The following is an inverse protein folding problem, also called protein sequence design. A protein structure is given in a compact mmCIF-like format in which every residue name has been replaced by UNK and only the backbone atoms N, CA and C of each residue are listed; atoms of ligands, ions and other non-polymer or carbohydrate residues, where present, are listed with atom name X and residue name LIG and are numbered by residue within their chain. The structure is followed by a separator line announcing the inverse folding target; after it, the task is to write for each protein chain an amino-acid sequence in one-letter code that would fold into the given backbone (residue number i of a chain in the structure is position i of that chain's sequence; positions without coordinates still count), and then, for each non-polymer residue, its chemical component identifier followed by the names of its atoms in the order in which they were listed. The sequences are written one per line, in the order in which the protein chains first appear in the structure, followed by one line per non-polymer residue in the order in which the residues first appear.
data_IF_659802673370
#
_entry.id   IF_659802673370
#
_cell.length_a   1.000
_cell.length_b   1.000
_cell.length_c   1.000
_cell.angle_alpha   90.00
_cell.angle_beta   90.00
_cell.angle_gamma   90.00
#
_symmetry.space_group_name_H-M   'P 1'
#
loop_
_entity.id
_entity.type
_entity.pdbx_description
1 polymer ?
#
# COMPACT_ATOMS: atom_id res chain seq x y z
N UNK A 1 -27.88 -4.95 -6.76
CA UNK A 1 -28.69 -3.81 -5.58
C UNK A 1 -29.05 -4.78 -4.22
N UNK A 2 -28.00 -4.63 -3.45
CA UNK A 2 -28.08 -5.78 -2.03
C UNK A 2 -27.51 -4.33 -1.09
N UNK A 3 -28.62 -4.27 -0.28
CA UNK A 3 -28.79 -3.52 0.74
C UNK A 3 -28.13 -4.03 1.53
N UNK A 4 -27.27 -4.57 1.98
CA UNK A 4 -26.81 -5.07 3.71
C UNK A 4 -25.76 -3.84 3.72
N UNK A 5 -27.12 -2.76 4.36
CA UNK A 5 -26.25 -1.90 5.60
C UNK A 5 -25.89 -2.47 6.64
N UNK A 6 -24.81 -2.72 7.45
CA UNK A 6 -24.41 -3.06 8.14
C UNK A 6 -25.10 -2.49 8.98
N UNK A 7 -26.16 -2.70 9.63
CA UNK A 7 -26.31 -2.06 11.22
C UNK A 7 -25.12 -2.44 12.52
N UNK A 8 -24.32 -1.30 12.35
CA UNK A 8 -23.70 -1.31 13.77
C UNK A 8 -22.70 -0.41 13.49
N UNK A 9 -23.23 1.12 14.34
CA UNK A 9 -21.85 2.07 14.63
C UNK A 9 -22.74 3.33 13.55
N UNK A 10 -23.45 4.63 14.00
CA UNK A 10 -23.53 5.34 13.06
C UNK A 10 -23.21 6.32 14.17
N UNK A 11 -21.72 6.35 14.31
CA UNK A 11 -21.22 7.56 15.37
C UNK A 11 -20.47 8.36 14.40
N UNK A 12 -20.76 9.77 15.25
CA UNK A 12 -19.81 10.62 14.89
C UNK A 12 -18.63 10.71 15.23
N UNK A 13 -17.90 11.12 13.94
CA UNK A 13 -16.30 11.18 13.59
C UNK A 13 -15.09 11.66 14.47
N UNK A 14 -15.45 12.59 15.64
CA UNK A 14 -15.31 12.68 16.87
C UNK A 14 -15.48 11.98 17.69
N UNK A 15 -16.31 10.70 18.19
CA UNK A 15 -16.44 9.55 19.25
C UNK A 15 -15.43 8.79 18.44
N UNK A 16 -15.54 8.39 16.96
CA UNK A 16 -14.22 7.51 16.33
C UNK A 16 -12.84 7.57 17.26
N UNK A 17 -12.63 9.34 16.75
CA UNK A 17 -11.13 9.68 17.29
C UNK A 17 -10.76 9.29 18.56
N UNK A 18 -11.79 9.70 19.79
CA UNK A 18 -11.89 9.54 21.11
C UNK A 18 -11.21 8.32 21.46
N UNK A 19 -11.82 7.14 20.55
CA UNK A 19 -12.34 6.14 21.02
C UNK A 19 -10.78 5.42 20.39
N UNK A 20 -10.04 5.73 19.48
CA UNK A 20 -8.90 5.21 18.85
C UNK A 20 -7.71 5.89 19.75
N UNK A 21 -7.50 6.89 19.98
CA UNK A 21 -7.13 7.38 20.81
C UNK A 21 -6.81 6.87 22.35
N UNK A 22 -7.65 6.53 22.88
CA UNK A 22 -7.91 5.71 24.09
C UNK A 22 -7.28 4.38 24.29
N UNK A 23 -7.31 3.30 22.78
CA UNK A 23 -6.50 2.50 22.49
C UNK A 23 -5.34 2.49 22.02
N UNK A 24 -4.82 3.29 21.71
CA UNK A 24 -3.34 3.80 21.20
C UNK A 24 -2.90 4.09 22.52
N UNK A 25 -3.13 4.68 23.60
CA UNK A 25 -3.06 4.77 24.99
C UNK A 25 -2.82 3.58 25.82
N UNK A 26 -3.74 3.16 25.86
CA UNK A 26 -3.65 1.72 26.52
C UNK A 26 -2.89 0.75 25.61
N UNK A 27 -2.85 0.65 24.59
CA UNK A 27 -1.68 -0.23 23.67
C UNK A 27 -0.33 0.19 23.81
N UNK A 28 -0.17 1.81 23.63
CA UNK A 28 1.39 2.04 24.14
C UNK A 28 1.82 1.27 25.57
N UNK A 29 1.03 1.58 26.47
CA UNK A 29 1.55 1.25 27.62
C UNK A 29 1.93 -0.51 27.95
N UNK A 30 0.68 -1.21 27.47
CA UNK A 30 1.61 -2.48 27.20
C UNK A 30 2.56 -3.11 26.37
N UNK A 31 3.18 -2.38 25.32
CA UNK A 31 3.90 -2.75 24.36
C UNK A 31 5.40 -1.94 25.11
N UNK A 32 5.22 -1.35 25.69
CA UNK A 32 6.86 -0.78 26.82
C UNK A 32 7.20 -1.95 27.64
N UNK A 33 6.22 -2.75 28.16
CA UNK A 33 6.32 -3.44 29.08
C UNK A 33 6.62 -5.26 28.62
N UNK A 34 6.55 -5.54 26.99
CA UNK A 34 6.83 -6.50 26.57
C UNK A 34 7.72 -6.64 25.28
N UNK A 35 8.89 -7.06 25.26
CA UNK A 35 9.87 -7.06 24.40
C UNK A 35 9.19 -8.62 23.39
N UNK A 36 8.98 -8.44 21.93
CA UNK A 36 8.83 -9.00 21.31
C UNK A 36 10.11 -10.48 20.68
N UNK A 37 9.89 -11.58 21.13
CA UNK A 37 11.14 -12.35 20.47
C UNK A 37 11.13 -12.42 18.95
N UNK A 38 12.52 -12.71 18.86
CA UNK A 38 12.78 -12.88 17.39
C UNK A 38 11.96 -14.24 16.40
N UNK A 39 11.70 -15.21 17.44
CA UNK A 39 11.37 -16.64 17.02
C UNK A 39 9.79 -16.42 17.00
N UNK A 40 8.95 -15.34 18.23
CA UNK A 40 7.38 -15.22 18.06
C UNK A 40 7.51 -14.29 16.33
N UNK A 41 7.64 -13.37 16.37
CA UNK A 41 8.03 -12.46 14.89
C UNK A 41 8.04 -13.36 13.85
N UNK A 42 8.84 -14.06 13.96
CA UNK A 42 9.35 -15.19 13.12
C UNK A 42 7.89 -16.44 12.39
N UNK A 43 7.51 -16.62 14.07
CA UNK A 43 6.12 -17.54 13.60
C UNK A 43 5.18 -17.02 13.04
N UNK A 44 4.54 -15.59 13.82
CA UNK A 44 3.20 -14.89 13.55
C UNK A 44 3.99 -14.44 11.67
N UNK A 45 5.15 -13.83 11.29
CA UNK A 45 5.10 -13.73 10.03
C UNK A 45 4.77 -15.48 9.02
N UNK A 46 5.10 -16.51 9.59
CA UNK A 46 4.48 -17.77 8.77
C UNK A 46 3.19 -18.40 8.80
N UNK A 47 2.43 -17.12 9.45
CA UNK A 47 0.92 -17.38 9.59
C UNK A 47 0.24 -17.05 8.22
N UNK A 48 0.60 -16.00 7.85
CA UNK A 48 0.30 -15.06 6.67
C UNK A 48 0.43 -16.07 5.82
N UNK A 49 1.43 -17.11 5.50
CA UNK A 49 1.50 -18.26 4.50
C UNK A 49 0.36 -19.69 4.45
N UNK A 50 -0.46 -19.41 5.99
CA UNK A 50 0.04 -20.56 6.11
C UNK A 50 -2.32 -20.78 6.10
N UNK A 51 -2.98 -19.05 6.45
CA UNK A 51 -3.90 -18.95 6.60
C UNK A 51 -4.57 -18.52 6.01
N UNK A 52 -5.61 -18.66 5.48
CA UNK A 52 -6.34 -18.32 4.35
C UNK A 52 -7.45 -17.07 5.23
N UNK A 53 -6.70 -15.90 4.92
CA UNK A 53 -8.00 -15.37 5.71
C UNK A 53 -8.88 -14.82 4.99
N UNK A 54 -9.07 -14.76 4.25
CA UNK A 54 -10.30 -14.61 3.04
C UNK A 54 -11.23 -15.45 3.24
N UNK A 55 -10.73 -16.24 3.93
CA UNK A 55 -12.27 -17.41 4.18
C UNK A 55 -12.86 -17.17 5.17
N UNK A 56 -12.41 -16.19 6.08
CA UNK A 56 -13.28 -15.99 7.27
C UNK A 56 -13.69 -14.27 7.20
N UNK A 57 -14.99 -14.78 7.75
CA UNK A 57 -16.00 -13.32 7.62
C UNK A 57 -15.68 -12.58 9.39
N UNK A 58 -16.14 -11.28 9.41
CA UNK A 58 -15.73 -10.74 10.22
C UNK A 58 -16.48 -10.89 11.47
N UNK A 59 -17.76 -10.79 11.00
CA UNK A 59 -18.83 -12.33 12.72
C UNK A 59 -18.71 -13.09 12.83
N UNK A 60 -18.13 -14.29 11.63
CA UNK A 60 -17.28 -15.48 12.10
C UNK A 60 -16.48 -15.21 13.14
N UNK A 61 -15.36 -14.29 13.11
CA UNK A 61 -14.24 -14.86 13.81
C UNK A 61 -14.65 -13.31 15.02
N UNK A 62 -15.37 -12.53 15.29
CA UNK A 62 -15.64 -12.47 16.52
C UNK A 62 -16.67 -13.01 17.47
N UNK A 63 -17.46 -13.93 16.80
CA UNK A 63 -17.87 -15.16 17.71
C UNK A 63 -16.96 -16.00 18.20
N UNK A 64 -15.98 -16.21 17.35
CA UNK A 64 -15.01 -17.37 17.77
C UNK A 64 -14.24 -16.57 18.32
N UNK A 65 -13.88 -15.61 19.14
CA UNK A 65 -13.30 -14.82 19.83
C UNK A 65 -13.83 -14.96 21.55
N UNK A 66 -14.57 -15.13 21.37
CA UNK A 66 -15.19 -16.51 22.87
C UNK A 66 -14.11 -16.92 23.55
N UNK A 67 -13.18 -17.99 22.35
CA UNK A 67 -12.76 -18.89 22.74
C UNK A 67 -11.12 -18.52 23.51
N UNK A 68 -11.17 -17.12 23.10
CA UNK A 68 -9.72 -16.97 23.56
C UNK A 68 -9.97 -16.48 25.46
N UNK A 69 -11.10 -16.75 25.79
CA UNK A 69 -11.44 -16.84 27.48
C UNK A 69 -11.52 -18.03 27.84
N UNK A 70 -11.35 -19.22 27.11
CA UNK A 70 -11.25 -20.06 27.51
C UNK A 70 -10.12 -21.08 28.18
N UNK A 71 -10.05 -21.23 28.86
CA UNK A 71 -8.45 -21.78 29.67
C UNK A 71 -8.33 -23.21 29.21
N UNK A 72 -9.04 -24.39 28.60
CA UNK A 72 -8.58 -24.98 28.27
C UNK A 72 -8.53 -25.18 26.17
N UNK A 73 -8.49 -23.60 25.90
CA UNK A 73 -8.69 -23.59 24.36
C UNK A 73 -7.08 -24.09 24.14
N UNK A 74 -6.18 -24.89 23.11
CA UNK A 74 -5.40 -25.03 22.40
C UNK A 74 -4.27 -23.42 22.17
N UNK A 75 -3.34 -23.23 22.40
CA UNK A 75 -2.97 -21.90 22.17
C UNK A 75 -2.59 -21.98 20.75
N UNK A 76 -2.41 -22.80 19.70
CA UNK A 76 -2.64 -22.51 18.61
C UNK A 76 -3.85 -22.16 18.16
N UNK A 77 -5.05 -22.46 18.72
CA UNK A 77 -6.16 -22.23 18.31
C UNK A 77 -6.28 -20.57 18.80
N UNK A 78 -5.91 -20.10 20.01
CA UNK A 78 -6.05 -18.70 20.45
C UNK A 78 -4.91 -17.83 18.79
N UNK A 79 -3.72 -17.93 19.11
CA UNK A 79 -3.00 -17.77 18.18
C UNK A 79 -3.68 -17.34 16.52
N UNK A 80 -4.59 -18.64 16.04
CA UNK A 80 -5.12 -18.18 14.75
C UNK A 80 -6.41 -17.41 14.75
N UNK A 81 -7.01 -17.24 16.20
CA UNK A 81 -8.28 -16.27 16.48
C UNK A 81 -7.36 -14.66 16.36
N UNK A 82 -6.48 -14.43 17.28
CA UNK A 82 -5.85 -13.61 17.59
C UNK A 82 -5.30 -13.19 15.59
N UNK A 83 -4.32 -13.69 15.10
CA UNK A 83 -4.08 -13.42 13.59
C UNK A 83 -5.43 -13.17 12.57
N UNK A 84 -6.64 -13.61 12.71
CA UNK A 84 -7.28 -13.56 11.58
C UNK A 84 -7.93 -12.00 12.36
N UNK A 85 -8.34 -11.71 13.55
CA UNK A 85 -8.47 -10.81 14.02
C UNK A 85 -7.58 -9.41 13.74
N UNK A 86 -6.43 -9.47 13.50
CA UNK A 86 -5.72 -8.27 12.98
C UNK A 86 -5.68 -8.59 11.97
N UNK A 87 -5.42 -9.26 11.23
CA UNK A 87 -5.63 -9.33 9.57
C UNK A 87 -7.19 -8.40 9.13
N UNK A 88 -8.31 -8.64 9.89
CA UNK A 88 -9.39 -7.95 9.80
C UNK A 88 -9.80 -6.98 9.72
N UNK A 89 -8.78 -6.22 11.17
CA UNK A 89 -8.42 -5.16 11.69
C UNK A 89 -9.47 -4.06 11.66
N UNK A 90 -10.50 -4.46 11.82
CA UNK A 90 -11.72 -3.43 11.89
C UNK A 90 -11.82 -2.84 13.10
N UNK A 91 -12.57 -2.02 13.69
CA UNK A 91 -12.51 -1.47 14.93
C UNK A 91 -13.06 -2.52 16.26
N UNK A 92 -14.12 -3.47 15.27
CA UNK A 92 -14.19 -4.24 16.55
C UNK A 92 -13.07 -5.09 17.31
N UNK A 93 -12.27 -5.73 15.82
CA UNK A 93 -11.37 -6.95 15.73
C UNK A 93 -10.45 -6.27 16.72
N UNK A 94 -9.73 -5.04 16.60
CA UNK A 94 -8.59 -4.26 17.68
C UNK A 94 -9.34 -4.05 18.86
N UNK A 95 -10.74 -3.56 19.13
CA UNK A 95 -10.93 -3.88 20.20
C UNK A 95 -11.08 -5.36 21.12
N UNK A 96 -11.43 -6.74 20.58
CA UNK A 96 -11.18 -7.79 20.94
C UNK A 96 -9.77 -8.06 21.81
N UNK A 97 -9.15 -7.66 20.66
CA UNK A 97 -7.54 -8.02 20.63
C UNK A 97 -7.16 -7.35 21.62
N UNK A 98 -7.26 -5.47 21.96
CA UNK A 98 -7.14 -5.13 23.39
C UNK A 98 -7.30 -5.45 24.50
N UNK A 99 -8.87 -6.04 24.86
CA UNK A 99 -9.14 -6.46 26.01
C UNK A 99 -8.67 -7.89 26.26
N UNK A 100 -8.45 -8.53 24.68
CA UNK A 100 -7.38 -10.07 25.45
C UNK A 100 -5.93 -9.62 25.90
N UNK A 101 -5.24 -8.75 25.51
CA UNK A 101 -3.78 -7.62 25.59
C UNK A 101 -3.79 -7.80 27.11
N UNK A 102 -4.72 -7.13 28.05
CA UNK A 102 -5.47 -6.54 29.31
C UNK A 102 -5.22 -8.03 30.40
N UNK A 103 -5.12 -9.23 29.79
CA UNK A 103 -4.81 -10.55 30.57
C UNK A 103 -3.75 -11.50 29.59
N UNK A 104 -3.53 -11.32 29.18
CA UNK A 104 -2.79 -12.10 28.12
C UNK A 104 -1.23 -12.78 28.45
N UNK A 105 -0.76 -13.34 28.56
CA UNK A 105 0.69 -13.72 29.51
C UNK A 105 1.39 -14.47 28.21
N UNK A 106 3.05 -14.33 28.64
CA UNK A 106 4.03 -14.82 27.60
C UNK A 106 3.88 -14.99 25.79
N UNK A 107 3.83 -15.75 25.86
CA UNK A 107 4.03 -15.82 23.85
C UNK A 107 2.65 -15.40 23.45
N UNK A 108 1.22 -15.68 24.17
CA UNK A 108 0.28 -15.17 23.35
C UNK A 108 0.04 -13.76 23.38
N UNK A 109 0.97 -13.15 24.69
CA UNK A 109 0.43 -11.21 24.83
C UNK A 109 1.69 -10.53 24.20
N UNK A 110 2.50 -11.45 23.00
CA UNK A 110 3.68 -11.02 22.06
C UNK A 110 2.98 -10.92 20.80
N UNK A 111 2.02 -12.58 20.65
CA UNK A 111 1.32 -12.68 19.44
C UNK A 111 0.14 -11.55 19.39
N UNK A 112 -0.73 -11.02 20.66
CA UNK A 112 -1.80 -10.05 20.57
C UNK A 112 -0.96 -8.86 19.97
N UNK A 113 0.28 -8.52 20.76
CA UNK A 113 0.77 -7.30 20.17
C UNK A 113 1.27 -7.13 18.47
N UNK A 114 1.60 -7.97 17.95
CA UNK A 114 2.16 -8.28 16.82
C UNK A 114 0.20 -7.95 15.86
N UNK A 115 -0.42 -8.63 16.60
CA UNK A 115 -1.63 -8.28 15.96
C UNK A 115 -2.41 -7.16 16.08
N UNK A 116 -2.27 -6.57 16.94
CA UNK A 116 -3.11 -5.11 17.12
C UNK A 116 -2.39 -4.23 16.86
N UNK A 117 -0.61 -4.03 16.34
CA UNK A 117 -0.66 -3.14 15.69
C UNK A 117 -0.39 -3.35 14.07
N UNK A 118 -0.69 -5.02 13.06
CA UNK A 118 -1.23 -5.61 12.11
C UNK A 118 -2.61 -4.75 12.08
N UNK A 119 -4.02 -4.78 12.75
CA UNK A 119 -5.37 -4.48 12.80
C UNK A 119 -5.17 -2.90 13.02
N UNK A 120 -3.99 -2.54 13.43
CA UNK A 120 -4.13 -0.73 13.96
C UNK A 120 -3.83 0.06 12.91
N UNK A 121 -2.41 -0.46 12.04
CA UNK A 121 -2.26 -0.21 11.45
C UNK A 121 -3.34 -0.12 9.45
N UNK A 122 -4.28 -1.16 10.14
CA UNK A 122 -5.08 -1.27 8.85
C UNK A 122 -6.22 -0.67 9.26
N UNK A 123 -6.77 -0.52 10.61
CA UNK A 123 -7.95 0.59 10.93
C UNK A 123 -7.45 2.17 11.14
N UNK A 124 -6.86 2.84 11.13
CA UNK A 124 -5.84 3.98 11.23
C UNK A 124 -6.12 4.01 9.56
N UNK A 125 -5.35 3.51 8.45
CA UNK A 125 -5.46 4.05 6.84
C UNK A 125 -6.93 3.81 6.73
N UNK A 126 -8.11 3.56 7.70
CA UNK A 126 -9.46 3.35 7.08
C UNK A 126 -10.02 4.59 7.33
N UNK A 127 -9.53 4.99 8.86
CA UNK A 127 -10.09 6.09 8.99
C UNK A 127 -9.95 7.58 8.49
N UNK A 128 -8.28 7.63 7.87
CA UNK A 128 -7.57 8.17 7.46
C UNK A 128 -7.95 8.41 6.04
N UNK A 129 -9.33 7.32 5.77
CA UNK A 129 -9.91 7.13 3.77
C UNK A 129 -8.25 6.73 3.31
N UNK A 130 -7.45 5.98 3.58
CA UNK A 130 -6.05 5.53 2.53
C UNK A 130 -6.82 4.15 1.98
N UNK A 131 -8.10 3.54 2.39
CA UNK A 131 -8.79 2.62 2.15
C UNK A 131 -9.05 2.58 0.43
N UNK A 132 -7.86 2.34 0.10
CA UNK A 132 -8.17 1.81 -1.11
C UNK A 132 -6.54 1.13 -2.08
N UNK A 133 -6.26 -0.17 -1.28
CA UNK A 133 -4.95 -0.88 -1.72
C UNK A 133 -3.84 0.46 -2.19
N UNK A 134 -3.01 0.36 -0.69
CA UNK A 134 -1.80 0.41 -0.11
C UNK A 134 -1.14 -0.71 -1.06
N UNK A 135 -0.45 -0.50 -2.31
CA UNK A 135 0.53 -1.12 -2.62
C UNK A 135 2.09 -1.05 -2.08
N UNK A 136 2.77 -1.55 -1.40
CA UNK A 136 3.94 -1.80 -1.27
C UNK A 136 5.35 -1.72 -2.39
N UNK A 137 4.67 -0.61 -3.33
CA UNK A 137 5.94 -0.26 -4.31
C UNK A 137 6.69 0.60 -3.63
N UNK A 138 8.30 0.55 -3.53
CA UNK A 138 8.96 1.54 -2.69
C UNK A 138 9.06 3.21 -3.29
N UNK A 139 8.42 3.38 -4.54
CA UNK A 139 8.03 4.50 -4.94
C UNK A 139 6.84 5.21 -4.23
N UNK A 140 5.86 4.02 -3.73
CA UNK A 140 4.13 4.59 -3.25
C UNK A 140 3.26 4.42 -4.36
N UNK A 141 2.38 5.19 -3.82
CA UNK A 141 0.84 5.09 -4.91
C UNK A 141 -0.25 5.93 -4.04
N UNK A 142 -1.32 6.37 -4.63
CA UNK A 142 -2.59 6.74 -4.24
C UNK A 142 -3.83 6.70 -4.91
N UNK A 143 -4.66 6.20 -4.39
CA UNK A 143 -5.39 5.51 -4.51
C UNK A 143 -5.47 4.11 -5.60
N UNK A 144 -5.92 3.75 -6.72
CA UNK A 144 -6.25 2.71 -7.28
C UNK A 144 -4.63 3.02 -8.55
N UNK A 145 -3.73 3.80 -8.39
CA UNK A 145 -2.35 4.37 -9.17
C UNK A 145 -1.68 3.85 -8.45
N UNK A 146 -0.60 3.46 -9.12
CA UNK A 146 1.07 2.83 -8.44
C UNK A 146 2.03 4.02 -9.22
N UNK A 147 2.67 4.23 -8.60
CA UNK A 147 3.94 5.57 -9.13
C UNK A 147 5.15 4.82 -9.49
N UNK A 148 5.25 4.90 -10.96
CA UNK A 148 6.42 4.52 -11.74
C UNK A 148 7.12 6.29 -12.45
N UNK A 149 8.58 5.85 -12.32
CA UNK A 149 9.42 6.13 -13.30
C UNK A 149 9.84 5.94 -14.39
N UNK A 150 9.35 6.65 -15.51
CA UNK A 150 10.39 6.24 -16.49
C UNK A 150 11.16 7.03 -17.32
N UNK A 151 12.08 7.15 -18.26
CA UNK A 151 13.22 8.02 -19.08
C UNK A 151 13.12 6.94 -20.09
N UNK A 152 13.17 8.61 -21.24
CA UNK A 152 13.64 8.11 -22.39
C UNK A 152 14.50 9.20 -22.58
N UNK A 153 15.25 8.31 -23.92
CA UNK A 153 16.09 9.67 -24.54
C UNK A 153 15.82 10.15 -25.87
N UNK A 154 16.05 10.83 -26.41
CA UNK A 154 16.36 11.85 -27.82
C UNK A 154 16.34 10.68 -28.83
N UNK A 155 16.28 10.14 -29.46
CA UNK A 155 16.81 9.91 -30.72
C UNK A 155 17.68 10.35 -31.78
N UNK A 156 17.80 11.99 -31.81
CA UNK A 156 18.76 12.54 -32.04
C UNK A 156 19.26 12.88 -30.90
N UNK A 157 20.53 12.64 -30.78
CA UNK A 157 21.87 12.62 -30.13
C UNK A 157 22.25 14.34 -29.73
N UNK A 158 21.52 14.81 -28.91
CA UNK A 158 21.61 16.07 -28.20
C UNK A 158 20.82 16.47 -27.15
N UNK A 159 20.96 17.76 -26.70
CA UNK A 159 19.60 18.00 -25.36
C UNK A 159 18.27 18.23 -26.44
N UNK A 160 17.31 18.68 -25.27
CA UNK A 160 15.77 18.18 -26.51
C UNK A 160 15.88 20.46 -26.42
N UNK A 161 15.73 20.21 -27.83
CA UNK A 161 14.96 22.18 -27.71
C UNK A 161 13.54 22.43 -27.27
N UNK A 162 13.31 23.50 -27.03
CA UNK A 162 11.62 24.17 -26.66
C UNK A 162 11.13 23.61 -27.37
N UNK A 163 10.56 23.05 -28.83
CA UNK A 163 9.64 22.58 -29.18
C UNK A 163 9.52 21.12 -29.02
N UNK A 164 10.61 20.70 -29.10
CA UNK A 164 10.51 19.36 -28.48
C UNK A 164 10.12 18.92 -27.18
N UNK A 165 10.39 19.65 -26.67
CA UNK A 165 10.39 19.49 -25.19
C UNK A 165 8.76 20.10 -24.71
N UNK A 166 8.18 20.96 -25.58
CA UNK A 166 6.48 21.00 -25.84
C UNK A 166 6.05 20.08 -26.20
N UNK A 167 6.21 19.48 -27.20
CA UNK A 167 5.53 18.18 -27.88
C UNK A 167 5.47 17.00 -26.77
N UNK A 168 6.89 16.97 -26.44
CA UNK A 168 6.93 15.57 -25.37
C UNK A 168 5.93 15.96 -24.65
N UNK A 169 6.00 17.13 -23.58
CA UNK A 169 4.84 17.35 -22.72
C UNK A 169 3.09 17.55 -22.90
N UNK A 170 3.12 17.87 -23.76
CA UNK A 170 1.96 17.85 -24.58
C UNK A 170 1.21 16.62 -25.00
N UNK A 171 1.97 15.65 -25.50
CA UNK A 171 1.92 14.13 -25.69
C UNK A 171 1.83 13.24 -24.67
N UNK A 172 2.59 13.53 -23.02
CA UNK A 172 2.30 12.90 -22.19
C UNK A 172 1.06 12.92 -21.47
N UNK A 173 0.76 14.97 -21.54
CA UNK A 173 -0.75 15.07 -20.96
C UNK A 173 -2.01 14.59 -22.18
N UNK A 174 -1.79 13.91 -22.87
CA UNK A 174 -2.71 13.83 -24.06
C UNK A 174 -2.85 12.10 -23.59
N UNK A 175 -2.02 11.20 -23.33
CA UNK A 175 -1.87 10.15 -23.36
C UNK A 175 -2.17 9.90 -21.88
N UNK A 176 -1.96 10.66 -21.01
CA UNK A 176 -2.48 10.99 -19.41
C UNK A 176 -3.53 10.92 -19.25
N UNK A 177 -4.48 11.92 -20.44
CA UNK A 177 -5.95 11.56 -19.80
C UNK A 177 -6.49 10.52 -20.68
N UNK A 178 -5.90 10.23 -21.48
CA UNK A 178 -6.76 8.54 -22.22
C UNK A 178 -6.17 7.07 -21.08
N UNK A 179 -4.94 7.28 -20.72
CA UNK A 179 -5.31 6.23 -19.37
C UNK A 179 -5.62 6.54 -17.98
N UNK A 180 -5.91 7.63 -18.12
CA UNK A 180 -6.29 8.71 -16.54
C UNK A 180 -5.35 8.14 -15.29
N UNK A 181 -3.74 8.55 -16.04
CA UNK A 181 -2.79 9.06 -15.15
C UNK A 181 -2.83 10.47 -14.61
N UNK A 182 -2.43 10.21 -13.49
CA UNK A 182 -1.54 11.92 -12.62
C UNK A 182 -0.25 11.89 -12.95
N UNK A 183 0.05 12.70 -13.86
CA UNK A 183 1.32 13.49 -13.99
C UNK A 183 1.99 13.66 -13.53
N UNK A 184 3.04 13.80 -12.25
CA UNK A 184 3.64 14.26 -10.88
C UNK A 184 4.40 15.39 -11.50
N UNK A 185 5.76 15.11 -12.29
CA UNK A 185 6.53 15.53 -12.70
C UNK A 185 6.86 15.04 -14.26
N UNK A 186 7.51 16.26 -14.95
CA UNK A 186 8.50 16.17 -15.84
C UNK A 186 9.33 16.70 -16.10
N UNK A 187 10.91 15.67 -15.94
CA UNK A 187 12.34 16.47 -15.71
C UNK A 187 12.92 16.37 -17.08
N UNK A 188 13.90 17.36 -16.84
CA UNK A 188 14.71 17.27 -18.43
C UNK A 188 16.41 17.70 -18.09
N UNK A 189 16.58 16.41 -18.98
CA UNK A 189 18.33 16.36 -18.65
C UNK A 189 18.80 16.02 -19.72
N UNK A 190 19.68 17.37 -20.38
CA UNK A 190 20.55 16.61 -21.42
C UNK A 190 19.68 16.12 -22.79
N UNK A 191 19.74 14.54 -22.88
CA UNK A 191 18.99 13.72 -24.29
C UNK A 191 17.96 13.49 -23.75
N UNK A 192 17.78 13.33 -22.17
CA UNK A 192 17.03 12.62 -21.47
C UNK A 192 15.40 13.25 -21.12
N UNK A 193 14.66 12.49 -20.81
CA UNK A 193 13.80 13.03 -19.83
C UNK A 193 13.50 11.97 -18.89
N UNK A 194 12.56 12.55 -17.52
CA UNK A 194 12.57 11.80 -16.45
C UNK A 194 10.53 11.81 -16.23
N UNK A 195 10.13 10.97 -15.84
CA UNK A 195 8.49 11.09 -16.12
C UNK A 195 8.59 10.51 -14.94
N UNK A 196 7.70 11.42 -13.62
CA UNK A 196 6.93 10.70 -12.16
C UNK A 196 5.38 10.60 -12.85
N UNK A 197 4.77 9.28 -12.34
CA UNK A 197 3.46 9.48 -13.37
C UNK A 197 2.57 8.29 -12.13
N UNK A 198 1.26 8.54 -11.88
CA UNK A 198 0.76 7.62 -11.29
C UNK A 198 -0.10 6.91 -12.18
N UNK A 199 -0.36 5.75 -12.24
CA UNK A 199 -0.42 4.93 -13.51
C UNK A 199 -1.53 4.00 -12.23
N UNK A 200 -2.97 3.34 -13.06
CA UNK A 200 -4.13 2.39 -12.90
C UNK A 200 -3.43 1.43 -12.90
N UNK A 201 -3.20 0.53 -11.51
CA UNK A 201 -2.95 -0.78 -11.68
C UNK A 201 -3.47 -1.67 -12.79
N UNK A 202 -4.83 -1.46 -13.16
CA UNK A 202 -5.27 -2.41 -14.70
C UNK A 202 -4.20 -1.90 -15.52
N UNK A 203 -3.98 -0.59 -15.95
CA UNK A 203 -2.98 -0.37 -17.19
C UNK A 203 -1.56 -0.36 -16.45
N UNK A 204 -1.12 -1.63 -18.10
CA UNK A 204 0.44 -2.05 -18.17
C UNK A 204 1.06 -0.78 -18.56
N UNK A 205 2.14 -0.45 -17.34
CA UNK A 205 3.43 0.94 -17.68
C UNK A 205 3.79 1.03 -18.82
N UNK A 206 4.10 -0.46 -19.48
CA UNK A 206 4.38 -0.48 -20.96
C UNK A 206 3.47 0.15 -22.33
N UNK A 207 2.38 -0.26 -21.98
CA UNK A 207 1.66 0.39 -22.85
C UNK A 207 1.16 2.21 -23.16
N UNK A 208 1.68 2.57 -21.63
CA UNK A 208 1.22 3.89 -21.39
C UNK A 208 3.03 4.86 -22.29
N UNK A 209 3.92 4.05 -21.91
CA UNK A 209 5.30 4.55 -22.15
C UNK A 209 5.54 4.24 -24.05
N UNK A 210 4.86 3.02 -24.49
CA UNK A 210 4.92 2.98 -25.71
C UNK A 210 4.12 3.68 -26.68
N UNK A 211 2.68 3.98 -26.38
CA UNK A 211 2.26 5.17 -26.63
C UNK A 211 2.44 6.46 -26.47
N UNK A 212 2.91 6.55 -25.84
CA UNK A 212 3.77 8.21 -25.79
C UNK A 212 4.91 8.32 -26.38
N UNK A 213 5.97 7.24 -27.14
CA UNK A 213 6.98 6.91 -27.64
C UNK A 213 6.45 7.48 -29.39
N UNK A 214 4.89 6.16 -29.47
CA UNK A 214 4.77 6.46 -30.80
C UNK A 214 3.75 8.03 -31.46
N UNK A 215 3.51 8.61 -30.11
CA UNK A 215 2.51 9.32 -30.16
C UNK A 215 3.59 10.80 -31.07
N UNK A 216 4.76 10.79 -29.57
CA UNK A 216 6.13 11.52 -30.37
C UNK A 216 6.74 11.07 -31.12
N UNK A 217 6.46 10.11 -31.44
CA UNK A 217 7.53 9.94 -33.03
C UNK A 217 6.89 9.95 -34.95
N UNK A 218 5.40 10.08 -34.25
CA UNK A 218 4.44 10.31 -35.43
C UNK A 218 4.78 11.55 -36.30
N UNK A 219 5.12 12.47 -36.22
CA UNK A 219 5.84 13.52 -36.86
C UNK A 219 7.08 13.82 -36.96
N UNK A 220 7.71 13.58 -35.58
CA UNK A 220 9.11 14.25 -35.79
C UNK A 220 10.30 13.34 -35.49
N UNK A 221 9.49 11.98 -34.94
CA UNK A 221 10.73 10.57 -34.50
C UNK A 221 11.73 11.44 -33.55
N UNK A 222 11.17 11.80 -32.28
CA UNK A 222 12.07 12.52 -31.48
C UNK A 222 12.67 11.66 -30.30
N UNK A 223 11.99 10.71 -29.89
CA UNK A 223 12.12 9.30 -28.92
C UNK A 223 12.62 8.13 -29.19
N UNK A 224 13.70 7.51 -28.48
CA UNK A 224 13.54 6.30 -28.56
C UNK A 224 12.81 5.35 -28.35
N UNK A 225 13.07 4.01 -28.99
CA UNK A 225 12.25 2.85 -28.26
C UNK A 225 12.67 2.37 -27.41
N UNK A 226 13.91 2.83 -26.63
CA UNK A 226 14.50 1.91 -25.60
C UNK A 226 14.07 2.96 -24.20
N UNK A 227 13.56 2.02 -23.35
CA UNK A 227 13.05 3.14 -21.68
C UNK A 227 13.35 2.34 -20.56
N UNK A 228 13.96 3.32 -19.75
CA UNK A 228 13.91 2.91 -18.30
C UNK A 228 12.85 2.72 -17.74
N UNK A 229 12.54 2.15 -16.24
CA UNK A 229 11.23 2.41 -15.77
C UNK A 229 11.49 1.54 -14.60
N UNK A 230 11.17 2.08 -13.28
CA UNK A 230 10.92 1.51 -12.16
C UNK A 230 9.81 2.05 -11.10
N UNK A 231 9.53 1.49 -10.46
CA UNK A 231 8.52 1.86 -9.00
C UNK A 231 8.81 1.58 -7.88
N UNK A 232 10.42 1.26 -7.84
CA UNK A 232 10.77 1.29 -6.65
C UNK A 232 11.28 2.50 -5.98
N UNK A 233 11.74 3.49 -6.29
CA UNK A 233 12.00 4.68 -5.96
C UNK A 233 12.78 5.92 -6.74
N UNK A 234 12.37 7.36 -6.60
CA UNK A 234 12.53 8.37 -7.84
C UNK A 234 14.49 8.10 -7.89
N UNK A 235 14.84 7.70 -9.57
CA UNK A 235 16.29 7.28 -9.68
C UNK A 235 16.86 8.81 -9.62
N UNK A 236 18.10 8.66 -9.31
CA UNK A 236 18.96 9.99 -9.29
C UNK A 236 19.16 9.66 -10.94
N UNK A 237 19.98 10.90 -11.62
CA UNK A 237 20.15 11.21 -12.64
C UNK A 237 21.54 10.32 -13.48
N UNK A 238 22.29 10.01 -12.84
CA UNK A 238 23.52 8.88 -12.69
C UNK A 238 22.62 6.80 -13.27
N UNK A 239 22.14 6.72 -12.27
CA UNK A 239 21.08 5.69 -12.12
C UNK A 239 20.14 5.85 -14.05
N UNK A 240 19.85 6.95 -14.15
CA UNK A 240 19.01 6.80 -15.35
C UNK A 240 19.67 7.07 -16.18
N UNK A 241 21.10 7.87 -16.04
CA UNK A 241 21.50 7.41 -17.35
C UNK A 241 22.29 6.57 -17.90
N UNK A 242 22.78 5.70 -16.70
CA UNK A 242 23.39 4.33 -16.60
C UNK A 242 22.47 3.30 -17.61
N UNK A 243 21.14 3.30 -17.14
CA UNK A 243 20.06 2.24 -17.33
C UNK A 243 18.86 3.08 -18.84
N UNK A 244 19.53 4.18 -19.18
CA UNK A 244 18.58 4.52 -20.06
C UNK A 244 19.23 4.09 -21.51
N UNK A 245 19.20 3.29 -22.54
CA UNK A 245 20.01 2.61 -23.71
C UNK A 245 19.93 4.30 -24.44
N UNK A 246 21.43 3.83 -25.32
CA UNK A 246 21.03 5.37 -26.62
C UNK A 246 20.33 4.80 -27.82
#
# INVERSE_FOLDING_TARGET
MKIIKTMFWNKNKEETKEIMQELSDSFSAVKSETEITPKVQSEYIAYHDKIDVDAYSEQYIIAESEKLSKEHEPESEKKRIIFILGHIGTLPCVKIIEEFLKKAEGGLKQWAILAFEEGWMFLENEEMGINKGRVFSGAGGEGEKMRYYFSIRSKNKGSFNDEQIKIIQDKINEVGSEFDLKIESIEFKDDIFLVSALIPMDVAVGSVIEKTVKACNAENKILSSHYFVTNEKKPGWKEVGDNTPE
#
